data_IF_833178972466
#
_entry.id   IF_833178972466
#
_cell.length_a   1.000
_cell.length_b   1.000
_cell.length_c   1.000
_cell.angle_alpha   90.00
_cell.angle_beta   90.00
_cell.angle_gamma   90.00
#
_symmetry.space_group_name_H-M   'P 1'
#
loop_
_entity.id
_entity.type
_entity.pdbx_description
1 polymer ?
#
# COMPACT_ATOMS: atom_id res chain seq x y z
N UNK A 1 2.32 -0.51 -9.36
CA UNK A 1 3.20 -0.36 -10.51
C UNK A 1 2.83 0.11 -11.89
N UNK A 2 1.97 -0.43 -12.44
CA UNK A 2 0.86 0.01 -13.44
C UNK A 2 0.60 1.42 -13.54
N UNK A 3 -0.03 2.20 -12.33
CA UNK A 3 0.11 4.06 -12.61
C UNK A 3 1.59 4.85 -12.61
N UNK A 4 2.62 4.40 -11.88
CA UNK A 4 3.94 4.90 -12.23
C UNK A 4 4.17 4.92 -13.63
N UNK A 5 4.56 3.24 -14.28
CA UNK A 5 4.34 3.20 -15.69
C UNK A 5 4.00 3.64 -16.74
N UNK A 6 2.39 3.85 -16.20
CA UNK A 6 1.78 5.01 -17.37
C UNK A 6 2.07 6.16 -17.45
N UNK A 7 2.29 6.54 -15.93
CA UNK A 7 2.82 7.76 -15.85
C UNK A 7 4.18 8.61 -16.73
N UNK A 8 5.44 7.54 -16.45
CA UNK A 8 6.63 7.40 -16.91
C UNK A 8 6.03 7.56 -18.83
N UNK A 9 5.09 6.38 -19.20
CA UNK A 9 4.87 6.48 -20.97
C UNK A 9 4.17 8.09 -21.52
N UNK A 10 3.45 8.27 -20.78
CA UNK A 10 2.72 9.66 -21.05
C UNK A 10 3.66 10.33 -20.75
N UNK A 11 5.07 10.58 -20.11
CA UNK A 11 5.69 11.44 -20.03
C UNK A 11 6.82 11.54 -21.09
N UNK A 12 6.63 10.38 -21.97
CA UNK A 12 7.19 10.28 -23.27
C UNK A 12 8.50 9.36 -22.70
N UNK A 13 8.57 9.12 -21.97
CA UNK A 13 9.95 7.79 -21.32
C UNK A 13 9.60 6.52 -22.03
N UNK A 14 10.66 5.91 -22.40
CA UNK A 14 11.01 4.65 -22.98
C UNK A 14 10.67 3.29 -21.46
N UNK A 15 10.12 2.50 -21.69
CA UNK A 15 9.77 2.03 -20.52
C UNK A 15 9.98 0.38 -20.56
N UNK A 16 10.63 -0.66 -20.14
CA UNK A 16 10.99 -2.45 -20.39
C UNK A 16 10.46 -2.83 -18.87
N UNK A 17 9.75 -3.69 -18.89
CA UNK A 17 9.04 -4.37 -17.62
C UNK A 17 9.51 -5.65 -17.54
N UNK A 18 10.29 -6.50 -16.53
CA UNK A 18 10.32 -7.55 -16.43
C UNK A 18 9.83 -8.02 -15.01
N UNK A 19 9.19 -8.91 -15.02
CA UNK A 19 8.36 -8.81 -13.95
C UNK A 19 7.75 -10.40 -13.28
N UNK A 20 8.23 -10.58 -11.97
CA UNK A 20 8.12 -11.99 -11.24
C UNK A 20 6.70 -12.44 -11.43
N UNK A 21 6.38 -13.75 -11.79
CA UNK A 21 5.45 -14.54 -12.03
C UNK A 21 5.38 -15.24 -11.06
N UNK A 22 4.30 -15.83 -9.71
CA UNK A 22 4.05 -16.62 -9.03
C UNK A 22 3.14 -17.31 -8.93
N UNK A 23 2.91 -18.56 -8.42
CA UNK A 23 1.69 -19.05 -7.89
C UNK A 23 0.74 -18.82 -7.31
N UNK A 24 1.00 -17.58 -6.36
CA UNK A 24 -0.07 -16.90 -5.48
C UNK A 24 -0.81 -15.72 -6.85
N UNK A 25 0.67 -15.01 -7.60
CA UNK A 25 0.11 -13.61 -8.50
C UNK A 25 0.73 -13.78 -10.09
N UNK A 26 -0.45 -15.36 -10.35
CA UNK A 26 0.22 -15.56 -11.75
C UNK A 26 -0.05 -14.49 -12.97
N UNK A 27 0.95 -14.40 -13.93
CA UNK A 27 0.32 -12.99 -14.91
C UNK A 27 -0.31 -14.02 -15.75
N UNK A 28 -1.41 -13.19 -16.46
CA UNK A 28 -2.76 -13.71 -17.08
C UNK A 28 -2.24 -12.42 -18.30
N UNK A 29 -1.85 -12.89 -19.28
CA UNK A 29 -1.90 -11.67 -20.61
C UNK A 29 -3.27 -10.86 -20.63
N UNK A 30 -4.31 -11.88 -20.68
CA UNK A 30 -5.57 -11.64 -21.01
C UNK A 30 -6.47 -10.45 -19.72
N UNK A 31 -5.36 -9.98 -18.92
CA UNK A 31 -5.98 -9.18 -17.41
C UNK A 31 -5.53 -7.51 -18.02
N UNK A 32 -4.36 -7.24 -19.16
CA UNK A 32 -3.89 -6.28 -19.03
C UNK A 32 -4.28 -5.70 -20.60
N UNK A 33 -4.22 -4.73 -20.84
CA UNK A 33 -4.17 -4.13 -22.15
C UNK A 33 -2.90 -4.25 -23.18
N UNK A 34 -3.36 -4.58 -24.59
CA UNK A 34 -2.06 -5.16 -25.06
C UNK A 34 -1.12 -4.38 -25.73
N UNK A 35 -1.90 -3.03 -25.88
CA UNK A 35 -0.59 -1.58 -26.15
C UNK A 35 0.24 -1.41 -24.88
N UNK A 36 -0.76 -2.01 -23.89
CA UNK A 36 0.64 -1.44 -22.42
C UNK A 36 1.53 -2.41 -22.70
N UNK A 37 1.08 -3.90 -22.63
CA UNK A 37 1.86 -4.99 -22.83
C UNK A 37 3.20 -4.50 -23.70
N UNK A 38 2.66 -4.23 -25.29
CA UNK A 38 3.61 -3.92 -26.57
C UNK A 38 4.41 -2.65 -25.88
N UNK A 39 3.91 -1.73 -25.61
CA UNK A 39 5.21 -0.56 -25.37
C UNK A 39 5.68 -0.85 -24.15
N UNK A 40 5.62 -1.73 -23.50
CA UNK A 40 6.30 -1.84 -22.23
C UNK A 40 7.23 -3.23 -22.13
N UNK A 41 7.07 -3.60 -23.56
CA UNK A 41 8.21 -4.70 -23.81
C UNK A 41 8.03 -5.63 -22.71
N UNK A 42 6.56 -5.82 -21.81
CA UNK A 42 6.32 -6.47 -20.41
C UNK A 42 6.82 -8.20 -21.41
N UNK A 43 7.72 -8.78 -20.03
CA UNK A 43 8.40 -10.32 -20.12
C UNK A 43 7.73 -10.06 -18.23
N UNK A 44 6.74 -11.60 -18.36
CA UNK A 44 7.06 -12.01 -17.31
C UNK A 44 7.63 -13.79 -17.07
N UNK A 45 8.59 -13.75 -16.28
CA UNK A 45 9.47 -15.30 -15.64
C UNK A 45 8.46 -15.41 -14.48
N UNK A 46 7.94 -16.96 -14.49
CA UNK A 46 7.81 -17.68 -13.66
C UNK A 46 8.91 -18.25 -12.20
N UNK A 47 8.79 -17.53 -11.42
CA UNK A 47 9.56 -18.11 -9.81
C UNK A 47 8.59 -18.66 -8.61
N UNK A 48 8.98 -19.89 -8.61
CA UNK A 48 8.73 -20.88 -7.24
C UNK A 48 9.18 -19.99 -6.01
N UNK A 49 8.67 -19.41 -5.57
CA UNK A 49 8.03 -18.74 -3.98
C UNK A 49 7.77 -19.42 -3.09
N UNK A 50 7.55 -20.65 -3.11
CA UNK A 50 6.78 -21.58 -2.16
C UNK A 50 7.95 -21.90 -1.09
N UNK A 51 7.62 -21.82 0.56
CA UNK A 51 8.47 -21.53 1.49
C UNK A 51 8.98 -23.35 1.32
N UNK A 52 10.56 -23.40 1.47
CA UNK A 52 10.87 -24.69 1.60
C UNK A 52 11.55 -24.45 2.78
N UNK A 53 10.58 -25.54 3.52
CA UNK A 53 11.04 -26.13 4.86
C UNK A 53 12.71 -25.99 4.93
N UNK A 54 13.24 -27.15 3.97
CA UNK A 54 14.90 -27.14 4.28
C UNK A 54 15.46 -25.99 4.42
N UNK A 55 15.36 -25.46 2.98
CA UNK A 55 16.35 -23.66 2.74
C UNK A 55 15.84 -22.63 3.97
N UNK A 56 14.28 -22.79 4.21
CA UNK A 56 14.58 -22.17 5.49
C UNK A 56 15.37 -21.98 7.03
N UNK A 57 15.54 -23.60 7.09
CA UNK A 57 16.18 -24.22 7.96
C UNK A 57 17.94 -23.42 7.63
N UNK A 58 18.13 -23.95 6.48
CA UNK A 58 19.73 -23.55 6.13
C UNK A 58 19.91 -22.07 6.11
N UNK A 59 18.72 -21.44 5.70
CA UNK A 59 19.43 -19.75 6.29
C UNK A 59 19.09 -19.46 7.85
N UNK A 60 18.96 -20.15 8.66
CA UNK A 60 19.47 -19.80 10.02
C UNK A 60 20.73 -20.37 10.20
N UNK A 61 21.01 -21.21 9.47
CA UNK A 61 22.96 -21.18 9.75
C UNK A 61 24.03 -20.42 8.66
N UNK A 62 22.96 -20.08 7.78
CA UNK A 62 24.07 -18.82 6.86
C UNK A 62 23.56 -17.33 6.62
N UNK A 63 24.44 -16.52 6.87
CA UNK A 63 23.70 -15.30 6.63
C UNK A 63 23.21 -14.86 5.92
N UNK A 64 22.63 -15.79 5.03
CA UNK A 64 22.03 -15.12 3.77
C UNK A 64 20.11 -14.93 4.29
N UNK A 65 19.29 -14.17 3.19
CA UNK A 65 18.06 -13.46 3.80
C UNK A 65 17.39 -14.45 2.75
N UNK A 66 16.92 -15.30 3.76
CA UNK A 66 15.90 -16.50 2.50
C UNK A 66 14.91 -15.77 2.48
N UNK A 67 14.13 -14.77 3.04
CA UNK A 67 12.98 -14.01 2.75
C UNK A 67 13.24 -13.36 1.46
N UNK A 68 14.25 -12.82 1.03
CA UNK A 68 14.63 -12.08 -0.03
C UNK A 68 15.12 -13.40 -1.21
N UNK A 69 16.27 -13.80 -0.58
CA UNK A 69 16.86 -14.48 -1.64
C UNK A 69 15.59 -16.05 -2.42
N UNK A 70 14.88 -16.05 -1.63
CA UNK A 70 13.70 -16.94 -2.66
C UNK A 70 13.19 -16.35 -3.82
N UNK A 71 13.09 -15.04 -4.18
CA UNK A 71 12.63 -14.32 -4.66
C UNK A 71 13.93 -14.23 -6.16
N UNK A 72 14.94 -14.86 -5.82
CA UNK A 72 16.50 -15.15 -6.68
C UNK A 72 15.29 -16.20 -7.99
N UNK A 73 15.67 -15.67 -9.01
CA UNK A 73 15.43 -17.20 -10.16
C UNK A 73 16.83 -16.97 -11.36
N UNK A 74 17.42 -17.88 -11.71
CA UNK A 74 18.24 -18.04 -13.02
C UNK A 74 17.59 -17.73 -13.87
N UNK A 75 16.27 -18.01 -14.06
CA UNK A 75 16.15 -17.69 -15.40
C UNK A 75 15.13 -16.01 -15.69
N UNK A 76 14.88 -15.74 -14.34
CA UNK A 76 14.73 -13.90 -14.57
C UNK A 76 16.31 -13.33 -14.53
N UNK A 77 17.00 -14.01 -13.99
CA UNK A 77 18.61 -13.47 -13.99
C UNK A 77 18.71 -13.43 -15.61
N UNK A 78 18.51 -14.52 -16.61
CA UNK A 78 18.85 -14.36 -17.88
C UNK A 78 18.10 -13.68 -18.55
N UNK A 79 17.06 -13.33 -18.22
CA UNK A 79 15.87 -12.32 -19.14
C UNK A 79 16.31 -10.82 -18.66
N UNK A 80 16.93 -10.52 -17.65
CA UNK A 80 17.48 -9.51 -16.90
C UNK A 80 18.91 -9.15 -18.00
N UNK A 81 20.28 -10.26 -17.60
CA UNK A 81 21.05 -10.25 -18.41
C UNK A 81 20.96 -10.03 -19.75
N UNK A 82 19.90 -10.61 -20.86
CA UNK A 82 19.39 -10.23 -22.06
C UNK A 82 18.94 -8.77 -22.21
N UNK A 83 18.07 -8.58 -21.32
CA UNK A 83 17.77 -7.21 -21.57
C UNK A 83 19.27 -6.48 -21.44
N UNK A 84 19.65 -6.06 -20.90
CA UNK A 84 20.74 -5.56 -20.46
C UNK A 84 21.96 -5.43 -21.25
N UNK A 85 22.11 -6.00 -22.37
CA UNK A 85 22.89 -6.70 -23.29
C UNK A 85 22.79 -6.39 -24.32
N UNK A 86 21.15 -6.30 -24.81
CA UNK A 86 20.54 -5.98 -25.83
C UNK A 86 20.44 -4.18 -25.70
N UNK A 87 19.92 -3.54 -24.91
CA UNK A 87 19.85 -2.26 -24.57
C UNK A 87 20.49 -1.29 -23.43
N UNK A 88 20.63 -0.52 -23.83
CA UNK A 88 21.21 0.57 -22.93
C UNK A 88 20.15 1.50 -22.20
N UNK A 89 19.96 1.47 -20.66
CA UNK A 89 19.02 2.39 -19.88
C UNK A 89 19.68 3.45 -18.78
N UNK A 90 18.84 4.32 -18.77
CA UNK A 90 19.69 5.41 -17.93
C UNK A 90 19.36 4.85 -16.51
N UNK A 91 18.18 4.28 -16.45
CA UNK A 91 17.37 3.99 -14.61
C UNK A 91 17.44 2.34 -14.97
N UNK A 92 17.74 1.85 -14.11
CA UNK A 92 16.62 0.59 -13.25
C UNK A 92 16.38 0.98 -12.20
N UNK A 93 14.88 0.57 -12.19
CA UNK A 93 13.97 0.72 -11.19
C UNK A 93 13.65 -0.42 -10.28
N UNK A 94 13.58 -0.82 -8.84
CA UNK A 94 13.53 -1.82 -8.76
C UNK A 94 12.64 -1.83 -7.48
N UNK A 95 11.06 -2.41 -8.41
CA UNK A 95 9.94 -2.18 -7.45
C UNK A 95 9.83 -3.29 -6.41
N UNK A 96 10.27 -2.87 -5.15
CA UNK A 96 10.42 -3.32 -3.77
C UNK A 96 12.03 -4.13 -3.71
N UNK A 97 12.30 -4.35 -2.22
CA UNK A 97 13.00 -5.28 -1.66
C UNK A 97 13.47 -6.31 -2.01
N UNK A 98 12.64 -7.42 -2.42
CA UNK A 98 12.70 -8.45 -3.48
C UNK A 98 13.12 -8.50 -4.68
N UNK A 99 13.33 -7.17 -5.58
CA UNK A 99 14.28 -7.10 -6.62
C UNK A 99 15.75 -6.78 -6.26
N UNK A 100 16.51 -6.75 -4.87
CA UNK A 100 17.16 -6.52 -4.94
C UNK A 100 18.53 -7.50 -5.06
N UNK A 101 18.26 -8.99 -4.86
CA UNK A 101 19.10 -9.69 -5.45
C UNK A 101 19.87 -9.61 -6.99
N UNK A 102 19.27 -9.30 -7.56
CA UNK A 102 19.74 -8.84 -9.04
C UNK A 102 20.71 -7.23 -9.36
N UNK A 103 21.14 -6.92 -8.07
CA UNK A 103 21.55 -5.58 -7.97
C UNK A 103 23.33 -6.06 -8.64
N UNK A 104 23.55 -7.02 -8.17
CA UNK A 104 25.21 -7.64 -8.49
C UNK A 104 24.86 -7.72 -10.70
N UNK A 105 24.16 -8.28 -10.58
CA UNK A 105 24.09 -8.65 -12.10
C UNK A 105 23.68 -7.37 -13.00
N UNK A 106 23.04 -6.43 -12.65
CA UNK A 106 22.96 -5.19 -12.98
C UNK A 106 23.81 -4.24 -13.00
N UNK A 107 24.49 -3.83 -11.56
CA UNK A 107 25.78 -3.27 -11.56
C UNK A 107 27.28 -4.14 -12.76
N UNK A 108 27.11 -5.43 -12.92
CA UNK A 108 27.87 -5.53 -13.95
C UNK A 108 28.13 -5.50 -15.24
N UNK A 109 26.68 -5.65 -15.69
CA UNK A 109 26.09 -4.74 -17.39
C UNK A 109 25.96 -3.68 -17.76
N UNK A 110 25.40 -3.15 -16.51
CA UNK A 110 25.15 -1.57 -16.80
C UNK A 110 25.46 -0.41 -16.18
N UNK A 111 25.84 0.31 -16.80
CA UNK A 111 26.08 1.81 -15.89
C UNK A 111 24.95 2.78 -15.42
N UNK A 112 23.67 2.25 -15.60
CA UNK A 112 22.53 2.57 -15.33
C UNK A 112 22.34 2.59 -13.67
N UNK A 113 21.56 4.16 -13.10
CA UNK A 113 21.14 4.18 -11.75
C UNK A 113 20.36 3.22 -11.47
N UNK A 114 20.64 2.84 -10.18
CA UNK A 114 19.40 1.76 -9.44
C UNK A 114 18.61 2.53 -8.61
N UNK A 115 17.37 2.21 -8.67
CA UNK A 115 16.97 3.17 -8.05
C UNK A 115 15.51 2.40 -7.22
N UNK A 116 15.90 1.95 -5.87
CA UNK A 116 14.94 1.35 -5.00
C UNK A 116 13.54 1.94 -4.79
N UNK A 117 12.56 1.90 -5.10
CA UNK A 117 11.58 1.60 -4.78
C UNK A 117 10.88 1.06 -3.78
N UNK A 118 11.03 1.33 -2.51
CA UNK A 118 10.72 0.68 -1.06
C UNK A 118 9.13 0.69 -1.10
N UNK A 119 8.67 -0.40 -0.72
CA UNK A 119 7.27 -0.78 -1.09
C UNK A 119 6.98 -0.48 1.47
N UNK A 120 7.87 -0.74 1.54
CA UNK A 120 7.59 -0.89 3.50
C UNK A 120 9.26 -0.90 3.92
N UNK A 121 9.97 -0.51 4.85
CA UNK A 121 10.52 -1.17 5.94
C UNK A 121 10.09 -2.86 6.36
N UNK A 122 10.59 -4.24 5.47
CA UNK A 122 10.51 -5.09 5.74
C UNK A 122 10.59 -5.64 7.28
N UNK A 123 11.80 -4.85 7.62
CA UNK A 123 12.10 -5.70 9.18
C UNK A 123 11.11 -4.88 10.29
N UNK A 124 10.46 -4.15 10.34
CA UNK A 124 9.49 -3.30 10.80
C UNK A 124 8.35 -4.65 10.71
N UNK A 125 7.83 -4.93 9.69
CA UNK A 125 7.02 -5.63 9.88
C UNK A 125 7.23 -6.85 10.29
N UNK A 126 8.24 -7.63 10.15
CA UNK A 126 8.58 -9.16 10.99
C UNK A 126 8.65 -8.84 12.52
N UNK A 127 9.42 -7.79 12.57
CA UNK A 127 9.38 -7.34 14.34
C UNK A 127 7.59 -6.64 15.05
N UNK A 128 6.71 -6.01 13.77
CA UNK A 128 5.46 -6.21 14.24
C UNK A 128 4.79 -7.97 15.05
N UNK A 129 5.11 -8.44 13.91
CA UNK A 129 4.39 -9.41 14.28
C UNK A 129 4.79 -10.83 15.18
N UNK A 130 6.58 -10.14 15.56
CA UNK A 130 6.88 -11.45 16.66
C UNK A 130 6.42 -10.46 18.06
N UNK A 131 5.91 -9.12 17.92
CA UNK A 131 5.61 -8.44 18.96
C UNK A 131 3.87 -8.89 19.49
N UNK A 132 3.05 -9.03 18.06
CA UNK A 132 2.01 -9.86 18.21
C UNK A 132 1.68 -11.01 18.92
N UNK A 133 2.66 -11.83 18.62
CA UNK A 133 2.35 -13.25 18.82
C UNK A 133 2.97 -13.64 20.36
N UNK A 134 1.63 -14.43 21.01
CA UNK A 134 1.73 -15.17 22.37
C UNK A 134 2.90 -16.17 22.29
N UNK A 135 2.74 -17.06 21.51
CA UNK A 135 3.82 -17.92 21.15
C UNK A 135 5.52 -17.65 21.37
N UNK A 136 6.15 -18.01 22.46
CA UNK A 136 7.72 -17.51 23.17
C UNK A 136 8.62 -17.42 21.92
N UNK A 137 8.43 -19.10 21.63
CA UNK A 137 9.86 -19.67 20.25
C UNK A 137 9.13 -19.12 19.09
N UNK A 138 8.06 -18.93 18.83
CA UNK A 138 7.66 -18.14 17.41
C UNK A 138 8.49 -16.41 17.70
N UNK A 139 7.42 -16.20 18.84
CA UNK A 139 8.46 -14.89 19.00
C UNK A 139 10.09 -14.74 19.11
N UNK A 140 10.56 -15.14 19.17
CA UNK A 140 12.37 -15.87 19.17
C UNK A 140 12.91 -15.43 17.70
N UNK A 141 12.01 -16.32 17.28
CA UNK A 141 12.15 -16.73 15.99
C UNK A 141 11.79 -15.39 14.99
N UNK A 142 10.40 -14.87 15.20
CA UNK A 142 9.97 -13.77 13.80
C UNK A 142 11.21 -12.69 14.47
N UNK A 143 11.67 -12.17 16.28
CA UNK A 143 12.82 -11.41 16.35
C UNK A 143 13.91 -11.48 15.71
N UNK A 144 14.71 -12.76 15.50
CA UNK A 144 15.29 -13.29 14.75
C UNK A 144 15.69 -13.09 13.25
N UNK A 145 14.76 -13.52 12.48
CA UNK A 145 14.52 -13.03 11.11
C UNK A 145 14.40 -11.56 11.02
N UNK A 146 13.73 -10.95 11.54
CA UNK A 146 13.35 -9.28 11.86
C UNK A 146 14.70 -8.47 11.82
N UNK A 147 16.05 -9.01 12.59
CA UNK A 147 17.13 -8.31 12.76
C UNK A 147 17.98 -8.98 11.46
N UNK A 148 17.95 -10.51 10.82
CA UNK A 148 18.49 -10.67 9.58
C UNK A 148 18.07 -9.67 8.75
N UNK A 149 16.55 -9.83 8.87
CA UNK A 149 15.96 -8.33 7.44
C UNK A 149 16.48 -7.31 7.60
N UNK A 150 16.91 -6.48 8.93
CA UNK A 150 17.02 -5.29 9.25
C UNK A 150 18.96 -5.41 8.43
N UNK A 151 19.44 -6.12 8.66
CA UNK A 151 20.89 -6.19 8.33
C UNK A 151 21.28 -5.70 6.88
N UNK A 152 20.26 -7.23 6.15
CA UNK A 152 20.06 -7.06 4.57
C UNK A 152 19.89 -5.53 4.23
N UNK A 153 18.74 -5.23 4.10
CA UNK A 153 17.85 -3.74 4.79
C UNK A 153 18.82 -2.67 4.11
N UNK A 154 19.40 -2.57 5.54
CA UNK A 154 20.85 -1.73 5.61
C UNK A 154 22.04 -2.03 4.50
N UNK A 155 22.58 -3.07 3.96
CA UNK A 155 23.42 -3.27 3.34
C UNK A 155 22.94 -2.87 1.82
N UNK A 156 21.91 -3.39 1.43
CA UNK A 156 20.95 -2.69 -0.04
C UNK A 156 21.21 -1.67 -0.08
N UNK A 157 21.12 -0.58 1.21
CA UNK A 157 21.03 0.83 0.66
C UNK A 157 21.97 1.64 0.07
N UNK A 158 23.37 0.65 0.54
CA UNK A 158 24.52 1.12 0.10
C UNK A 158 25.11 0.92 -1.30
N UNK A 159 23.86 0.02 -2.14
CA UNK A 159 24.84 -0.58 -3.40
C UNK A 159 23.53 0.22 -4.61
N UNK A 160 22.33 1.07 -3.86
CA UNK A 160 21.58 1.50 -4.51
C UNK A 160 22.24 3.52 -5.13
N UNK A 161 21.67 3.92 -6.10
CA UNK A 161 21.98 5.01 -6.20
C UNK A 161 20.73 6.07 -5.29
N UNK A 162 19.98 5.53 -5.42
CA UNK A 162 18.63 6.06 -4.56
C UNK A 162 17.54 5.46 -4.75
N UNK A 163 16.49 5.71 -3.24
CA UNK A 163 15.63 5.63 -2.59
C UNK A 163 14.09 6.37 -2.89
N UNK A 164 13.54 5.73 -3.66
CA UNK A 164 11.93 6.10 -2.85
C UNK A 164 11.00 5.46 -2.54
N UNK A 165 10.66 5.81 -1.68
CA UNK A 165 10.48 5.62 -0.15
C UNK A 165 8.33 5.85 -0.72
N UNK A 166 7.96 5.14 0.18
CA UNK A 166 6.63 5.20 -0.69
C UNK A 166 5.56 5.68 0.78
N UNK A 167 6.45 6.41 2.15
CA UNK A 167 6.08 7.56 3.00
C UNK A 167 7.21 8.40 3.22
N UNK A 168 6.11 9.55 3.87
CA UNK A 168 6.91 10.40 4.44
C UNK A 168 7.91 9.43 5.98
N UNK A 169 7.20 8.99 7.00
CA UNK A 169 7.54 7.93 8.19
C UNK A 169 8.80 7.29 7.84
N UNK A 170 8.38 6.80 6.24
CA UNK A 170 9.75 5.39 6.38
C UNK A 170 11.31 6.60 5.56
N UNK A 171 10.21 7.17 5.25
CA UNK A 171 11.88 8.55 4.14
C UNK A 171 12.87 8.72 5.78
N UNK A 172 12.33 9.11 6.79
CA UNK A 172 12.36 9.70 8.01
C UNK A 172 13.28 8.27 8.71
N UNK A 173 12.92 7.29 8.39
CA UNK A 173 13.74 5.98 9.02
C UNK A 173 14.93 6.05 8.15
N UNK A 174 14.96 6.06 7.07
CA UNK A 174 15.49 5.97 5.85
C UNK A 174 16.77 6.68 6.18
N UNK A 175 16.46 7.50 6.61
CA UNK A 175 17.76 9.14 7.22
C UNK A 175 18.19 8.59 8.35
N UNK A 176 17.58 8.34 9.52
CA UNK A 176 17.75 7.65 10.63
C UNK A 176 18.81 7.16 10.91
N UNK A 177 19.04 5.87 9.33
CA UNK A 177 20.30 5.39 9.81
C UNK A 177 21.47 5.84 9.23
N UNK A 178 21.72 7.08 8.94
CA UNK A 178 23.04 7.74 9.03
C UNK A 178 23.46 7.34 7.53
N UNK A 179 22.79 6.75 6.43
CA UNK A 179 23.36 6.63 5.14
C UNK A 179 23.39 7.47 3.63
N UNK A 180 24.26 8.25 3.17
CA UNK A 180 24.41 8.98 1.92
C UNK A 180 23.95 8.55 0.79
N UNK A 181 22.43 7.90 0.90
CA UNK A 181 21.78 7.80 -0.44
C UNK A 181 20.91 9.13 -0.63
N UNK A 182 20.70 9.60 -2.07
CA UNK A 182 19.52 10.43 -2.57
C UNK A 182 18.35 9.58 -2.06
N UNK A 183 17.22 10.32 -1.55
CA UNK A 183 15.75 9.36 -1.03
C UNK A 183 14.94 10.35 -1.67
N UNK A 184 13.64 9.99 -1.85
CA UNK A 184 12.64 10.86 -2.45
C UNK A 184 11.13 10.24 -1.97
N UNK A 185 10.45 10.97 -1.28
CA UNK A 185 9.16 9.89 -1.04
C UNK A 185 8.32 10.39 -2.32
N UNK A 186 7.63 8.95 -2.69
CA UNK A 186 7.33 8.70 -3.91
C UNK A 186 5.90 7.33 -3.33
N UNK A 187 4.60 7.80 -2.90
CA UNK A 187 3.48 7.32 -2.39
C UNK A 187 2.97 6.22 -3.27
N UNK A 188 2.16 5.51 -2.63
CA UNK A 188 1.00 5.08 -3.89
C UNK A 188 0.17 6.02 -4.67
N UNK A 189 0.38 6.58 -5.40
CA UNK A 189 -0.89 7.14 -5.98
C UNK A 189 -1.94 6.82 -6.71
N UNK A 190 -3.32 7.88 -7.04
CA UNK A 190 -4.24 7.42 -7.54
C UNK A 190 -4.07 8.33 -9.33
N UNK A 191 -5.15 8.03 -10.04
CA UNK A 191 -5.44 8.68 -11.16
C UNK A 191 -6.88 9.52 -10.81
N UNK A 192 -6.81 10.62 -10.21
CA UNK A 192 -7.70 11.92 -9.86
C UNK A 192 -8.63 11.64 -10.39
N UNK A 193 -8.86 11.63 -11.57
CA UNK A 193 -9.93 12.03 -12.59
C UNK A 193 -10.94 10.85 -12.76
N UNK A 194 -10.36 9.89 -12.28
CA UNK A 194 -11.05 8.74 -12.27
C UNK A 194 -12.24 8.56 -11.04
N UNK A 195 -11.79 9.60 -9.72
CA UNK A 195 -12.97 9.75 -8.96
C UNK A 195 -13.34 10.99 -8.88
N UNK A 196 -14.90 10.82 -9.68
CA UNK A 196 -15.81 12.04 -9.78
C UNK A 196 -16.72 11.98 -8.34
N UNK A 197 -16.97 12.46 -7.44
CA UNK A 197 -17.72 12.61 -6.43
C UNK A 197 -18.56 13.37 -7.11
N UNK A 198 -19.92 13.08 -6.51
CA UNK A 198 -21.47 13.66 -6.74
C UNK A 198 -22.50 13.75 -5.45
N UNK A 199 -23.40 14.51 -5.98
CA UNK A 199 -24.45 14.89 -4.53
C UNK A 199 -24.72 13.58 -4.45
N UNK A 200 -24.64 12.26 -4.50
CA UNK A 200 -25.35 11.48 -4.31
C UNK A 200 -25.56 10.73 -2.68
N UNK A 201 -25.04 11.25 -1.89
CA UNK A 201 -24.77 11.05 -0.43
C UNK A 201 -26.18 12.17 -0.09
N UNK A 202 -26.57 12.93 -0.54
CA UNK A 202 -27.79 13.89 -0.60
C UNK A 202 -29.29 13.09 0.21
N UNK A 203 -29.35 13.35 2.09
CA UNK A 203 -30.24 12.61 2.32
C UNK A 203 -29.88 11.13 3.27
N UNK A 204 -28.54 11.26 2.95
CA UNK A 204 -28.09 9.66 3.85
C UNK A 204 -26.93 10.40 4.76
N UNK A 205 -27.31 11.72 5.62
CA UNK A 205 -26.14 12.25 6.34
C UNK A 205 -26.34 11.38 7.88
N UNK A 206 -26.95 10.37 8.06
CA UNK A 206 -26.72 9.47 9.08
C UNK A 206 -26.37 8.14 8.47
N UNK A 207 -25.32 7.85 7.95
CA UNK A 207 -25.30 6.96 6.87
C UNK A 207 -23.75 6.67 7.33
N UNK A 208 -23.32 5.58 7.57
CA UNK A 208 -21.75 5.42 7.97
C UNK A 208 -21.52 4.51 6.96
N UNK A 209 -20.09 4.16 5.80
CA UNK A 209 -19.69 2.95 5.60
C UNK A 209 -18.69 2.70 5.31
N UNK A 210 -18.25 1.34 5.60
CA UNK A 210 -16.85 0.39 5.69
C UNK A 210 -16.80 -0.31 4.15
N UNK A 211 -15.49 0.08 3.87
CA UNK A 211 -15.49 -0.85 2.07
C UNK A 211 -14.11 -1.63 2.50
N UNK A 212 -13.85 -2.75 2.34
CA UNK A 212 -12.21 -3.41 2.63
C UNK A 212 -12.93 -4.83 2.82
N UNK A 213 -11.91 -5.71 1.83
CA UNK A 213 -11.88 -6.97 1.95
C UNK A 213 -11.96 -7.79 3.43
N UNK A 214 -12.67 -8.65 3.22
CA UNK A 214 -13.45 -9.56 4.31
C UNK A 214 -12.30 -11.00 4.68
N UNK A 215 -11.39 -11.26 3.66
CA UNK A 215 -10.42 -12.27 3.90
C UNK A 215 -8.97 -11.35 4.81
N UNK A 216 -8.94 -10.26 4.83
CA UNK A 216 -7.90 -9.69 5.89
C UNK A 216 -8.10 -9.57 6.98
N UNK A 217 -7.72 -10.08 7.46
CA UNK A 217 -7.65 -10.31 9.39
C UNK A 217 -7.84 -9.04 9.89
N UNK A 218 -7.05 -7.85 9.46
CA UNK A 218 -7.14 -6.62 10.38
C UNK A 218 -8.93 -5.88 9.90
N UNK A 219 -9.37 -6.03 9.14
CA UNK A 219 -10.98 -5.49 8.24
C UNK A 219 -11.84 -6.62 9.49
N UNK A 220 -11.76 -7.36 9.12
CA UNK A 220 -12.81 -8.33 9.86
C UNK A 220 -12.59 -7.98 11.37
N UNK A 221 -11.59 -7.57 12.60
CA UNK A 221 -11.07 -7.41 13.98
C UNK A 221 -11.56 -6.39 13.80
N UNK A 222 -11.23 -4.66 13.09
CA UNK A 222 -11.40 -3.69 13.05
C UNK A 222 -13.43 -3.69 13.16
N UNK A 223 -13.95 -4.11 11.87
CA UNK A 223 -15.54 -4.11 11.81
C UNK A 223 -16.13 -4.93 12.70
N UNK A 224 -15.54 -5.73 13.13
CA UNK A 224 -16.47 -6.53 14.58
C UNK A 224 -15.96 -5.51 16.19
N UNK A 225 -15.01 -5.00 16.00
CA UNK A 225 -14.93 -4.04 17.18
C UNK A 225 -15.73 -2.78 16.90
N UNK A 226 -16.39 -2.36 15.90
CA UNK A 226 -16.67 -1.20 15.51
C UNK A 226 -18.25 -1.58 15.61
N UNK A 227 -18.65 -3.04 15.41
CA UNK A 227 -20.53 -3.21 15.31
C UNK A 227 -20.57 -3.43 16.68
N UNK A 228 -19.42 -4.16 17.12
CA UNK A 228 -19.73 -4.74 19.09
C UNK A 228 -19.70 -3.59 19.89
N UNK A 229 -18.87 -2.81 19.74
CA UNK A 229 -18.36 -1.55 20.61
C UNK A 229 -18.94 -0.59 20.48
N UNK A 230 -18.83 -0.09 19.18
CA UNK A 230 -19.04 1.54 19.09
C UNK A 230 -20.41 1.62 18.43
N UNK A 231 -21.05 0.71 17.33
CA UNK A 231 -22.59 0.95 16.63
C UNK A 231 -23.43 1.16 17.52
N UNK A 232 -23.27 0.10 18.51
CA UNK A 232 -24.58 0.28 19.79
C UNK A 232 -24.90 1.77 20.20
N UNK A 233 -23.55 2.63 20.34
CA UNK A 233 -24.15 4.08 20.89
C UNK A 233 -24.44 5.27 19.92
N UNK A 234 -24.70 4.44 18.97
CA UNK A 234 -24.97 4.97 17.30
C UNK A 234 -26.41 4.87 16.69
N UNK A 235 -27.42 4.82 17.56
CA UNK A 235 -28.84 4.34 17.51
C UNK A 235 -29.48 5.04 16.21
N UNK A 236 -29.17 5.97 15.57
CA UNK A 236 -29.78 6.62 15.11
C UNK A 236 -29.14 6.80 13.87
N UNK A 237 -28.24 6.22 13.83
CA UNK A 237 -27.21 6.06 12.42
C UNK A 237 -27.02 4.74 11.59
N UNK A 238 -27.62 4.39 9.95
CA UNK A 238 -27.30 3.34 9.37
C UNK A 238 -25.77 3.29 9.14
N UNK A 239 -25.61 1.70 8.95
CA UNK A 239 -23.90 1.20 8.83
C UNK A 239 -23.92 0.60 7.52
N UNK A 240 -23.52 0.79 6.48
CA UNK A 240 -23.09 -0.04 5.12
C UNK A 240 -21.85 -0.89 5.15
N UNK A 241 -21.69 -2.13 5.05
CA UNK A 241 -20.39 -2.89 4.69
C UNK A 241 -20.52 -3.01 3.79
N UNK A 242 -19.37 -3.10 3.31
CA UNK A 242 -19.06 -4.01 1.45
C UNK A 242 -18.17 -4.32 1.23
N UNK A 243 -17.65 -5.61 0.38
CA UNK A 243 -16.58 -5.88 0.44
C UNK A 243 -16.47 -7.65 0.54
N UNK A 244 -15.28 -8.05 -0.91
CA UNK A 244 -15.24 -9.44 -1.47
C UNK A 244 -15.20 -10.14 0.64
N UNK A 245 -15.97 -11.54 -0.31
CA UNK A 245 -15.72 -12.57 1.26
C UNK A 245 -16.20 -12.64 2.68
N UNK A 246 -16.81 -11.52 3.06
CA UNK A 246 -18.07 -10.81 4.30
C UNK A 246 -18.33 -12.60 4.43
N UNK A 247 -17.72 -12.97 6.11
CA UNK A 247 -17.93 -14.80 6.26
C UNK A 247 -19.46 -14.26 7.11
N UNK A 248 -19.68 -15.72 6.89
CA UNK A 248 -21.65 -15.74 7.35
C UNK A 248 -21.86 -15.59 8.42
N UNK A 249 -20.78 -16.12 9.58
CA UNK A 249 -20.70 -15.49 10.89
C UNK A 249 -20.54 -14.39 11.42
N UNK A 250 -20.25 -13.18 10.55
CA UNK A 250 -20.69 -12.29 10.49
C UNK A 250 -22.10 -11.69 10.16
N UNK A 251 -22.23 -11.78 8.88
CA UNK A 251 -23.51 -11.63 8.31
C UNK A 251 -24.46 -11.12 9.49
N UNK A 252 -24.74 -13.33 10.06
CA UNK A 252 -25.65 -13.46 10.81
C UNK A 252 -25.71 -13.18 12.23
N UNK A 253 -24.65 -11.83 12.73
CA UNK A 253 -24.34 -11.49 13.85
C UNK A 253 -24.87 -10.43 13.51
N UNK A 254 -24.87 -9.33 12.41
CA UNK A 254 -24.99 -7.90 12.45
C UNK A 254 -26.63 -7.46 12.94
N UNK A 255 -26.77 -6.21 13.35
CA UNK A 255 -28.23 -5.64 13.81
C UNK A 255 -28.90 -5.05 12.74
N UNK A 256 -30.32 -4.93 12.51
CA UNK A 256 -30.93 -5.10 11.34
C UNK A 256 -30.54 -3.02 10.83
N UNK A 257 -29.94 -2.58 11.47
CA UNK A 257 -29.33 -1.09 11.11
C UNK A 257 -27.85 -1.40 10.37
N UNK A 258 -27.43 -2.78 10.34
CA UNK A 258 -26.02 -3.10 9.28
C UNK A 258 -26.60 -3.64 8.33
N UNK A 259 -26.50 -3.38 7.08
CA UNK A 259 -26.59 -3.16 6.00
C UNK A 259 -25.23 -3.74 5.09
N UNK A 260 -25.60 -4.99 5.10
CA UNK A 260 -24.65 -6.25 4.04
C UNK A 260 -24.87 -5.53 2.73
N UNK A 261 -23.48 -5.14 1.98
CA UNK A 261 -23.76 -5.21 0.62
C UNK A 261 -23.00 -6.15 -0.32
N UNK A 262 -22.23 -7.05 0.73
CA UNK A 262 -21.19 -8.26 0.16
C UNK A 262 -20.06 -7.81 -0.85
N UNK A 263 -20.05 -8.17 -1.61
CA UNK A 263 -18.83 -7.11 -2.84
C UNK A 263 -19.35 -6.71 -3.93
N UNK A 264 -19.42 -5.36 -3.98
CA UNK A 264 -19.85 -4.23 -5.10
C UNK A 264 -19.09 -4.33 -6.09
N UNK A 265 -19.68 -4.08 -7.17
CA UNK A 265 -18.97 -4.24 -8.62
C UNK A 265 -18.52 -3.25 -8.88
N UNK A 266 -18.87 -1.82 -8.35
CA UNK A 266 -18.22 -0.32 -8.39
C UNK A 266 -18.12 -0.01 -6.97
N UNK A 267 -17.25 -0.17 -6.52
CA UNK A 267 -16.68 0.68 -5.49
C UNK A 267 -16.74 2.34 -5.05
N UNK A 268 -16.48 2.80 -6.26
CA UNK A 268 -16.71 4.32 -6.46
C UNK A 268 -18.00 4.49 -6.04
N UNK A 269 -19.20 4.02 -7.24
CA UNK A 269 -19.89 4.27 -6.80
C UNK A 269 -20.96 4.14 -5.85
N UNK A 270 -20.90 3.05 -4.90
CA UNK A 270 -20.66 2.77 -3.51
C UNK A 270 -20.11 3.26 -3.01
N UNK A 271 -19.02 4.28 -2.72
CA UNK A 271 -18.72 5.22 -1.88
C UNK A 271 -19.17 6.08 -1.88
N UNK A 272 -19.76 6.68 -3.24
CA UNK A 272 -20.51 7.97 -3.55
C UNK A 272 -22.07 8.18 -2.58
N UNK A 273 -22.74 7.37 -2.42
CA UNK A 273 -23.59 6.85 -1.85
C UNK A 273 -23.80 7.73 -0.27
N UNK A 274 -22.67 7.67 0.24
CA UNK A 274 -22.47 7.69 1.90
C UNK A 274 -21.64 8.96 2.54
N UNK A 275 -21.53 9.41 3.11
CA UNK A 275 -21.26 10.60 3.54
C UNK A 275 -19.53 10.41 4.19
N UNK A 276 -19.76 9.40 4.87
CA UNK A 276 -18.59 8.97 6.29
C UNK A 276 -18.56 8.05 6.07
N UNK A 277 -16.55 7.83 5.90
CA UNK A 277 -16.01 6.37 5.92
C UNK A 277 -15.58 6.13 7.74
N UNK A 278 -15.83 4.85 7.64
CA UNK A 278 -15.29 4.59 9.12
C UNK A 278 -13.93 3.37 8.23
N UNK A 279 -12.62 3.53 9.33
CA UNK A 279 -11.85 2.54 9.33
C UNK A 279 -10.99 2.40 10.12
N UNK A 280 -11.64 1.36 11.16
CA UNK A 280 -11.35 1.01 12.49
C UNK A 280 -9.70 -0.16 12.63
N UNK A 281 -8.92 0.47 12.30
CA UNK A 281 -7.41 -0.43 12.01
C UNK A 281 -7.00 -0.79 13.10
N UNK A 282 -6.63 -1.73 13.76
CA UNK A 282 -5.86 -1.91 15.35
C UNK A 282 -4.71 -2.66 14.67
N UNK A 283 -4.55 -3.58 13.83
CA UNK A 283 -3.50 -3.92 13.38
C UNK A 283 -2.99 -4.19 11.26
N UNK A 284 -2.42 -3.24 11.04
CA UNK A 284 -2.05 -3.34 9.98
C UNK A 284 -0.48 -2.76 9.50
N UNK A 285 0.00 -3.03 8.24
CA UNK A 285 1.61 -2.24 7.70
C UNK A 285 0.81 -1.74 6.32
N UNK A 286 1.94 -1.23 5.99
CA UNK A 286 1.83 -0.06 4.89
C UNK A 286 0.68 0.62 4.44
N UNK A 287 0.87 1.33 3.31
CA UNK A 287 -0.28 3.00 3.49
C UNK A 287 -1.83 1.84 2.95
N UNK A 288 -2.88 2.45 3.29
CA UNK A 288 -4.28 2.43 3.30
C UNK A 288 -4.89 3.29 1.85
N UNK A 289 -4.99 2.44 0.70
CA UNK A 289 -5.08 2.90 -0.28
C UNK A 289 -6.76 3.14 -0.61
N UNK A 290 -7.41 2.97 0.43
CA UNK A 290 -8.50 3.27 0.58
C UNK A 290 -9.12 4.38 1.47
N UNK A 291 -8.19 4.82 1.76
CA UNK A 291 -8.30 6.42 2.70
C UNK A 291 -7.94 7.03 1.47
N UNK A 292 -7.31 7.09 0.33
CA UNK A 292 -6.88 8.13 -0.35
C UNK A 292 -8.10 8.21 -1.45
N UNK A 293 -8.69 6.84 -1.70
CA UNK A 293 -9.54 6.86 -2.26
C UNK A 293 -11.13 7.53 -1.64
N UNK A 294 -11.15 7.20 -0.63
CA UNK A 294 -12.63 7.71 0.54
C UNK A 294 -12.53 9.14 -0.12
N UNK A 295 -10.65 9.98 0.37
CA UNK A 295 -10.46 11.10 0.30
C UNK A 295 -10.70 12.16 -0.95
N UNK A 296 -10.36 11.38 -2.24
CA UNK A 296 -11.14 11.59 -3.51
C UNK A 296 -11.93 11.49 -4.04
N UNK A 297 -12.84 10.60 -3.12
CA UNK A 297 -14.28 10.90 -3.30
C UNK A 297 -14.91 11.77 -2.29
N UNK A 298 -14.09 12.96 -1.88
CA UNK A 298 -15.02 13.65 -1.18
C UNK A 298 -15.42 13.05 0.35
N UNK A 299 -15.11 11.61 0.96
CA UNK A 299 -15.74 11.25 2.18
C UNK A 299 -14.87 11.81 3.24
N UNK A 300 -15.77 12.21 4.22
CA UNK A 300 -15.46 12.39 5.82
C UNK A 300 -14.90 11.18 6.34
N UNK A 301 -13.46 11.22 6.19
CA UNK A 301 -12.47 9.88 7.32
C UNK A 301 -12.76 9.59 8.53
N UNK A 302 -13.30 8.61 9.61
CA UNK A 302 -12.79 8.52 10.79
C UNK A 302 -12.23 7.28 10.82
N UNK A 303 -10.70 7.14 11.06
CA UNK A 303 -9.64 6.28 11.47
C UNK A 303 -9.43 5.84 12.25
N UNK A 304 -8.35 5.25 12.99
CA UNK A 304 -7.43 4.94 13.98
C UNK A 304 -5.91 5.44 13.20
N UNK A 305 -5.12 5.81 14.48
CA UNK A 305 -3.28 6.30 13.82
C UNK A 305 -3.35 5.21 12.80
N UNK A 306 -2.90 3.89 13.51
CA UNK A 306 -3.20 2.61 12.66
C UNK A 306 -3.83 2.70 11.31
N UNK A 307 -4.57 2.69 11.27
CA UNK A 307 -5.39 2.81 10.01
C UNK A 307 -5.09 4.17 8.66
N UNK A 308 -4.60 5.08 9.15
CA UNK A 308 -4.30 6.45 8.69
C UNK A 308 -2.51 6.55 8.33
N UNK A 309 -1.32 5.33 8.93
CA UNK A 309 -0.49 5.16 9.24
C UNK A 309 0.07 5.31 7.36
N UNK A 310 1.05 6.39 7.24
CA UNK A 310 1.94 6.36 5.93
C UNK A 310 1.02 7.71 5.16
N UNK A 311 0.39 8.04 5.51
CA UNK A 311 -0.67 9.00 4.89
C UNK A 311 -0.58 9.91 5.39
N UNK A 312 0.24 11.61 5.03
CA UNK A 312 -0.02 12.34 5.60
C UNK A 312 -1.15 13.21 6.22
N UNK A 313 -1.67 12.98 6.96
CA UNK A 313 -3.06 13.34 7.20
C UNK A 313 -2.94 14.19 8.64
N UNK A 314 -3.85 15.26 8.90
CA UNK A 314 -3.94 16.01 9.84
C UNK A 314 -5.16 16.09 10.27
N UNK A 315 -5.26 15.38 12.06
CA UNK A 315 -6.61 15.09 12.84
C UNK A 315 -7.05 16.79 12.97
N UNK A 316 -8.69 16.39 12.76
CA UNK A 316 -9.52 17.48 12.69
C UNK A 316 -9.45 18.45 11.24
N UNK A 317 -8.66 18.19 10.32
CA UNK A 317 -8.24 19.35 9.57
C UNK A 317 -8.46 18.42 8.14
N UNK A 318 -8.24 17.09 7.52
CA UNK A 318 -8.23 16.46 6.75
C UNK A 318 -8.90 14.73 6.50
N UNK A 319 -8.93 14.45 7.78
CA UNK A 319 -9.58 13.35 8.63
C UNK A 319 -9.86 13.26 9.99
N UNK A 320 -10.51 12.83 10.57
CA UNK A 320 -10.54 12.28 11.82
C UNK A 320 -10.12 11.17 12.66
N UNK A 321 -9.06 11.43 13.62
CA UNK A 321 -8.30 10.57 14.51
C UNK A 321 -9.33 9.61 15.62
N UNK A 322 -9.45 8.47 15.65
CA UNK A 322 -10.11 7.84 16.34
C UNK A 322 -9.75 6.70 16.80
N UNK A 323 -9.31 6.38 18.13
CA UNK A 323 -8.43 5.18 18.73
C UNK A 323 -9.06 4.84 19.86
N UNK A 324 -10.30 4.97 20.63
CA UNK A 324 -10.93 4.63 21.28
C UNK A 324 -12.50 4.19 20.81
N UNK A 325 -13.60 3.97 21.15
CA UNK A 325 -15.06 4.09 21.40
C UNK A 325 -15.37 5.80 21.49
N UNK A 326 -14.91 5.67 22.41
CA UNK A 326 -15.65 7.30 22.62
C UNK A 326 -15.28 7.91 21.84
N UNK A 327 -14.62 8.22 21.06
CA UNK A 327 -13.51 9.02 20.53
C UNK A 327 -14.17 8.39 18.45
N UNK A 328 -14.93 7.60 18.59
CA UNK A 328 -15.78 7.24 17.04
C UNK A 328 -16.58 7.64 17.33
N UNK A 329 -17.54 7.61 18.70
CA UNK A 329 -18.48 8.44 18.47
C UNK A 329 -18.94 9.49 18.83
N UNK A 330 -17.72 10.59 19.76
CA UNK A 330 -17.21 11.21 19.48
C UNK A 330 -17.47 12.21 17.82
N UNK A 331 -16.70 11.64 17.37
CA UNK A 331 -16.24 11.96 15.47
C UNK A 331 -17.41 11.67 15.13
N UNK A 332 -17.71 10.69 14.66
CA UNK A 332 -19.52 10.73 14.01
C UNK A 332 -20.17 11.91 14.43
N UNK A 333 -20.44 11.88 16.09
CA UNK A 333 -21.45 13.08 16.23
C UNK A 333 -21.08 14.25 15.69
N UNK A 334 -20.06 14.42 16.02
CA UNK A 334 -19.47 15.68 15.50
C UNK A 334 -19.64 16.32 13.95
N UNK A 335 -19.13 14.97 13.21
CA UNK A 335 -19.55 15.61 11.85
C UNK A 335 -20.36 15.54 11.29
N UNK A 336 -21.78 14.78 12.11
CA UNK A 336 -23.18 15.02 11.64
C UNK A 336 -23.65 16.06 12.11
N UNK A 337 -23.05 16.59 13.20
CA UNK A 337 -23.66 18.15 14.11
C UNK A 337 -23.72 19.68 13.47
N UNK A 338 -22.20 19.24 12.49
CA UNK A 338 -21.74 20.43 11.96
C UNK A 338 -21.10 20.23 10.75
N UNK A 339 -22.18 20.18 10.04
CA UNK A 339 -21.88 20.97 8.56
C UNK A 339 -21.13 21.46 7.80
N UNK A 340 -20.36 22.40 8.61
CA UNK A 340 -19.57 23.12 7.95
C UNK A 340 -17.90 22.64 8.24
N UNK A 341 -17.84 21.34 9.45
CA UNK A 341 -16.86 20.91 9.84
C UNK A 341 -16.92 19.47 8.69
N UNK A 342 -17.70 18.76 8.46
CA UNK A 342 -17.50 18.09 7.42
C UNK A 342 -17.11 18.05 6.06
N UNK A 343 -17.91 19.02 5.32
CA UNK A 343 -17.31 20.02 4.79
C UNK A 343 -15.93 20.11 4.18
N UNK A 344 -15.25 20.70 5.38
CA UNK A 344 -14.15 21.14 5.95
C UNK A 344 -13.08 19.72 5.42
N UNK A 345 -13.48 18.81 6.21
CA UNK A 345 -12.52 17.37 6.04
C UNK A 345 -13.43 16.83 4.68
N UNK A 346 -13.98 16.91 4.12
CA UNK A 346 -13.59 16.57 2.89
C UNK A 346 -13.17 17.23 1.80
N UNK A 347 -13.46 18.12 1.50
CA UNK A 347 -12.66 19.43 0.81
C UNK A 347 -10.86 19.28 1.10
N UNK A 348 -10.69 19.58 2.42
CA UNK A 348 -9.19 19.11 2.70
C UNK A 348 -8.56 17.59 2.55
N UNK A 349 -9.41 16.90 2.28
CA UNK A 349 -9.20 15.34 2.17
C UNK A 349 -8.65 15.42 0.63
N UNK A 350 -9.72 16.03 0.10
CA UNK A 350 -9.84 15.73 -1.55
C UNK A 350 -8.03 16.78 -2.05
N UNK A 351 -7.81 17.43 -1.67
CA UNK A 351 -7.02 18.71 -1.54
C UNK A 351 -5.50 17.96 -1.63
N UNK A 352 -5.64 17.26 -0.18
CA UNK A 352 -4.47 16.61 0.51
C UNK A 352 -4.49 15.51 -0.93
N UNK A 353 -5.29 14.75 -1.59
CA UNK A 353 -4.99 13.64 -2.60
C UNK A 353 -4.64 14.27 -3.91
N UNK A 354 -5.14 15.28 -4.55
CA UNK A 354 -4.81 16.17 -5.81
C UNK A 354 -3.24 16.99 -5.51
N UNK A 355 -2.41 16.82 -4.49
CA UNK A 355 -1.67 17.24 -3.87
C UNK A 355 -0.43 16.32 -3.66
N UNK A 356 -0.33 15.38 -3.29
CA UNK A 356 0.42 14.21 -2.57
C UNK A 356 0.44 13.23 -3.24
N UNK A 357 -1.03 12.31 -3.67
CA UNK A 357 -1.49 11.49 -4.28
C UNK A 357 -1.86 11.34 -5.69
N UNK A 358 -2.00 12.15 -6.58
CA UNK A 358 -2.69 12.29 -7.75
C UNK A 358 -1.28 11.87 -8.65
N UNK A 359 -1.43 10.69 -9.26
CA UNK A 359 -0.12 9.97 -10.14
C UNK A 359 0.67 10.56 -11.04
N UNK A 360 -0.23 11.76 -11.64
CA UNK A 360 0.70 12.93 -12.65
C UNK A 360 1.73 14.12 -11.63
N UNK A 361 1.55 14.37 -10.54
CA UNK A 361 2.39 14.87 -9.27
C UNK A 361 3.03 14.40 -9.37
N UNK A 362 3.17 12.77 -8.81
CA UNK A 362 4.01 11.48 -8.28
C UNK A 362 5.37 11.53 -9.19
N UNK A 363 4.16 11.44 -10.86
CA UNK A 363 5.46 10.67 -11.97
C UNK A 363 6.15 12.19 -12.27
N UNK A 364 5.42 13.14 -12.00
CA UNK A 364 6.69 14.41 -11.91
C UNK A 364 8.16 14.50 -10.95
N UNK A 365 7.14 13.73 -10.25
CA UNK A 365 8.18 14.01 -8.99
C UNK A 365 9.65 13.12 -8.96
N UNK A 366 8.96 11.52 -9.62
CA UNK A 366 10.13 10.41 -9.87
C UNK A 366 10.92 10.69 -11.00
N UNK A 367 10.28 11.33 -12.48
CA UNK A 367 11.40 12.31 -13.00
C UNK A 367 12.44 12.93 -12.61
N UNK A 368 11.77 13.60 -11.37
CA UNK A 368 12.97 14.90 -11.33
C UNK A 368 14.12 14.21 -10.52
N UNK A 369 13.55 13.56 -9.41
CA UNK A 369 14.71 12.43 -8.81
C UNK A 369 15.33 11.53 -9.69
N UNK A 370 15.08 11.05 -10.74
CA UNK A 370 15.77 9.93 -11.77
C UNK A 370 17.00 11.20 -12.28
N UNK A 371 16.41 12.69 -12.96
CA UNK A 371 17.20 13.93 -13.32
C UNK A 371 18.51 14.25 -11.97
N UNK A 372 17.92 14.45 -10.59
CA UNK A 372 18.97 14.50 -10.08
C UNK A 372 20.01 13.31 -9.70
N UNK A 373 19.59 12.07 -10.18
CA UNK A 373 20.60 10.49 -9.88
C UNK A 373 21.25 10.85 -11.38
N UNK A 374 20.88 11.17 -12.25
CA UNK A 374 21.73 11.36 -13.40
C UNK A 374 22.46 12.37 -13.57
N UNK A 375 22.30 13.58 -12.68
CA UNK A 375 23.71 14.86 -13.12
C UNK A 375 24.63 14.42 -11.84
#
# INVERSE_FOLDING_TARGET
>A
MNNVTQGLLHSGHDVKIISISTYKHPFRKENYDPYFLSKTRFEAVYVETKVNVVDAFSSLVTSDNYNVNRFFSTDFDKALITALSEEEFDIVHLESLFMTPYIATIRRLSNARIVLRSHNLEYIIWRRMAESTGNIAKKAYLKYLAKQLKRYEMSIIGQVDGIAAISHEDAKKYLSFGLEVKLETIPFGIDIEDYRPTDASAGNEKSLFHLGAMDWKPNIEGVMWFTEEVFPELKEYNLHLAGRKMPKWLIDALDPQIHNHGEVIDALAFMDQFPIMIVPLFSAGGMRVKIIEGMAMKKAIISTEIGAEGINVKDRDNIMIANTKEEFVEAVNQLTADPILIKRIQENGRRLVEREYNNLVLTERLIEFYKVLLA
#
